data_IF_154234722651
#
_entry.id   IF_154234722651
#
_cell.length_a   1.000
_cell.length_b   1.000
_cell.length_c   1.000
_cell.angle_alpha   90.00
_cell.angle_beta   90.00
_cell.angle_gamma   90.00
#
_symmetry.space_group_name_H-M   'P 1'
#
loop_
_entity.id
_entity.type
_entity.pdbx_description
1 polymer ?
#
# COMPACT_ATOMS: atom_id res chain seq x y z
N UNK A 1 41.33 -86.07 15.95
CA UNK A 1 39.67 -87.14 15.90
C UNK A 1 39.39 -86.21 15.59
N UNK A 2 39.50 -86.76 14.00
CA UNK A 2 38.71 -87.58 13.44
C UNK A 2 37.10 -88.06 13.46
N UNK A 3 36.02 -87.89 12.28
CA UNK A 3 36.01 -88.48 10.83
C UNK A 3 34.83 -88.24 9.99
N UNK A 4 34.65 -88.47 8.89
CA UNK A 4 33.75 -88.99 8.40
C UNK A 4 32.78 -88.29 7.57
N UNK A 5 32.70 -88.16 6.63
CA UNK A 5 31.12 -87.43 5.33
C UNK A 5 30.61 -89.01 5.19
N UNK A 6 29.73 -89.46 3.71
CA UNK A 6 28.73 -88.67 3.00
C UNK A 6 27.93 -88.86 2.60
N UNK A 7 27.30 -88.10 1.71
CA UNK A 7 26.36 -88.77 0.54
C UNK A 7 25.05 -87.58 0.26
N UNK A 8 24.80 -87.12 -1.36
CA UNK A 8 24.31 -87.80 -2.60
C UNK A 8 22.80 -87.34 -1.69
N UNK A 9 21.96 -85.92 -2.78
CA UNK A 9 21.75 -86.70 -4.13
C UNK A 9 21.69 -85.09 -4.81
N UNK A 10 22.07 -85.09 -6.09
CA UNK A 10 21.38 -83.71 -6.80
C UNK A 10 20.00 -84.07 -7.07
N UNK A 11 19.37 -82.87 -8.17
CA UNK A 11 18.66 -82.14 -9.18
C UNK A 11 17.53 -80.81 -8.85
N UNK A 12 17.93 -80.39 -9.54
CA UNK A 12 17.27 -78.95 -10.52
C UNK A 12 15.92 -79.00 -10.36
N UNK A 13 15.63 -77.40 -9.91
CA UNK A 13 14.43 -76.51 -10.73
C UNK A 13 15.09 -75.50 -10.70
N UNK A 14 15.27 -75.08 -12.09
CA UNK A 14 15.74 -73.55 -13.15
C UNK A 14 14.29 -73.29 -12.69
N UNK A 15 14.15 -72.07 -12.01
CA UNK A 15 13.16 -71.05 -12.20
C UNK A 15 13.77 -69.50 -12.91
N UNK A 16 14.13 -69.19 -13.63
CA UNK A 16 13.77 -68.25 -14.05
C UNK A 16 13.21 -66.92 -13.81
N UNK A 17 13.04 -66.26 -13.01
CA UNK A 17 12.04 -65.27 -12.39
C UNK A 17 12.95 -64.01 -12.54
N UNK A 18 12.63 -62.69 -13.36
CA UNK A 18 13.26 -61.48 -13.57
C UNK A 18 13.14 -61.09 -12.41
N UNK A 19 14.38 -59.79 -12.83
CA UNK A 19 14.50 -59.07 -11.83
C UNK A 19 13.95 -57.89 -11.30
N UNK A 20 13.79 -56.78 -10.33
CA UNK A 20 13.56 -55.76 -10.26
C UNK A 20 12.39 -55.87 -8.88
N UNK A 21 12.54 -55.54 -7.79
CA UNK A 21 12.34 -55.10 -6.90
C UNK A 21 11.76 -53.51 -7.64
N UNK A 22 10.46 -53.26 -7.52
CA UNK A 22 9.60 -51.99 -8.20
C UNK A 22 9.84 -51.46 -6.83
N UNK A 23 10.29 -50.62 -6.01
CA UNK A 23 10.47 -49.82 -5.52
C UNK A 23 8.53 -48.57 -5.81
N UNK A 24 7.82 -48.93 -4.90
CA UNK A 24 6.83 -47.96 -5.12
C UNK A 24 7.36 -46.61 -4.48
N UNK A 25 7.45 -45.69 -5.43
CA UNK A 25 7.63 -44.63 -5.22
C UNK A 25 6.74 -43.62 -5.08
N UNK A 26 6.60 -43.80 -3.79
CA UNK A 26 5.44 -42.83 -2.91
C UNK A 26 6.18 -41.42 -3.82
N UNK A 27 5.28 -41.15 -5.05
CA UNK A 27 5.31 -39.51 -5.38
C UNK A 27 4.66 -38.67 -4.45
N UNK A 28 5.42 -38.57 -3.35
CA UNK A 28 5.27 -37.19 -2.08
C UNK A 28 4.66 -36.19 -2.65
N UNK A 29 3.33 -35.61 -2.86
CA UNK A 29 2.58 -34.47 -3.13
C UNK A 29 3.20 -33.48 -2.00
N UNK A 30 4.27 -32.82 -2.82
CA UNK A 30 5.00 -31.76 -2.38
C UNK A 30 3.95 -30.36 -2.72
N UNK A 31 3.12 -30.64 -1.30
CA UNK A 31 2.34 -29.05 -1.32
C UNK A 31 3.08 -27.74 -0.80
N UNK A 32 3.26 -26.87 -1.51
CA UNK A 32 4.29 -25.70 -1.30
C UNK A 32 3.47 -25.21 0.60
N UNK A 33 4.24 -24.82 1.05
CA UNK A 33 4.23 -24.30 2.19
C UNK A 33 3.32 -22.89 2.42
N UNK A 34 2.34 -22.79 2.85
CA UNK A 34 0.94 -21.29 2.81
C UNK A 34 2.07 -20.90 4.02
N UNK A 35 2.73 -19.25 3.94
CA UNK A 35 2.53 -19.00 5.14
C UNK A 35 1.84 -17.84 5.12
N UNK A 36 1.43 -17.78 6.64
CA UNK A 36 0.44 -16.92 7.30
C UNK A 36 1.07 -15.89 7.53
N UNK A 37 1.00 -14.48 7.25
CA UNK A 37 1.20 -13.45 7.55
C UNK A 37 0.78 -12.97 9.12
N UNK A 38 0.59 -12.23 10.41
CA UNK A 38 0.64 -12.19 11.31
C UNK A 38 -0.82 -11.43 11.02
N UNK A 39 -1.79 -10.49 11.56
CA UNK A 39 -2.67 -9.56 10.82
C UNK A 39 -1.85 -8.46 11.67
N UNK A 40 -2.33 -7.36 10.13
CA UNK A 40 -2.08 -6.15 10.68
C UNK A 40 -2.75 -5.10 11.31
N UNK A 41 -2.57 -3.75 12.06
CA UNK A 41 -3.77 -3.13 12.62
C UNK A 41 -4.20 -2.36 11.00
N UNK A 42 -5.36 -1.83 11.21
CA UNK A 42 -5.72 -0.42 10.53
C UNK A 42 -4.64 0.77 10.84
N UNK A 43 -4.38 1.45 9.60
CA UNK A 43 -3.75 2.40 9.65
C UNK A 43 -4.12 3.68 10.45
N UNK A 44 -3.27 4.53 11.24
CA UNK A 44 -4.32 5.71 12.12
C UNK A 44 -3.36 6.98 10.92
N UNK A 45 -4.31 8.11 11.19
CA UNK A 45 -3.90 9.31 11.01
C UNK A 45 -3.01 9.61 12.08
N UNK A 46 -2.07 10.35 12.09
CA UNK A 46 -0.98 10.71 13.19
C UNK A 46 -0.69 12.15 12.39
N UNK A 47 -0.80 12.42 11.42
CA UNK A 47 -0.52 13.91 11.49
C UNK A 47 -1.75 14.67 10.10
N UNK A 48 -2.04 15.59 9.76
CA UNK A 48 -2.68 16.54 8.59
C UNK A 48 -2.34 17.69 8.35
N UNK A 49 -1.93 18.24 7.00
CA UNK A 49 -2.06 19.95 7.06
C UNK A 49 -3.20 19.89 5.87
N UNK A 50 -4.38 21.36 6.21
CA UNK A 50 -3.73 21.52 7.39
C UNK A 50 -4.43 20.95 8.34
N UNK A 51 -4.13 21.16 9.64
CA UNK A 51 -3.90 20.73 11.20
C UNK A 51 -5.94 20.81 11.52
N UNK A 52 -6.38 20.10 12.36
CA UNK A 52 -8.07 20.63 12.56
C UNK A 52 -8.15 21.99 13.27
N UNK A 53 -9.44 22.21 12.73
CA UNK A 53 -9.76 23.98 13.72
C UNK A 53 -8.76 25.31 12.43
N UNK A 54 -7.16 24.34 11.86
CA UNK A 54 -6.64 25.29 11.53
C UNK A 54 -6.99 26.84 10.76
N UNK A 55 -6.32 27.91 10.89
CA UNK A 55 -6.86 29.02 10.09
C UNK A 55 -5.98 28.94 9.31
N UNK A 56 -6.02 29.39 7.96
CA UNK A 56 -5.28 29.74 6.79
C UNK A 56 -5.37 30.96 5.45
N UNK A 57 -4.18 31.56 5.18
CA UNK A 57 -4.67 32.15 3.66
C UNK A 57 -5.27 31.52 2.99
N UNK A 58 -5.67 32.11 1.61
CA UNK A 58 -6.49 31.68 0.52
C UNK A 58 -5.34 31.21 -0.32
N UNK A 59 -5.87 30.47 -1.59
CA UNK A 59 -4.92 30.02 -3.00
C UNK A 59 -4.53 28.97 -3.02
N UNK A 60 -3.44 28.61 -3.02
CA UNK A 60 -3.12 27.44 -3.58
C UNK A 60 -2.53 26.17 -2.27
N UNK A 61 -3.72 25.50 -2.09
CA UNK A 61 -3.42 24.36 -0.79
C UNK A 61 -2.84 22.75 -1.05
N UNK A 62 -2.09 22.56 0.06
CA UNK A 62 -1.68 20.99 -0.54
C UNK A 62 -2.33 19.94 0.54
N UNK A 63 -3.33 19.29 0.56
CA UNK A 63 -3.94 18.62 1.51
C UNK A 63 -3.14 17.57 1.80
N UNK A 64 -2.27 17.16 3.22
CA UNK A 64 -1.37 16.69 3.73
C UNK A 64 -2.11 15.42 4.35
N UNK A 65 -1.83 14.48 4.58
CA UNK A 65 -2.61 13.30 5.69
C UNK A 65 -0.97 11.85 5.99
N UNK A 66 -0.70 11.81 6.93
CA UNK A 66 0.22 11.03 7.57
C UNK A 66 -0.03 9.79 8.28
N UNK A 67 0.24 8.81 7.68
CA UNK A 67 -0.43 7.52 8.72
C UNK A 67 1.13 7.35 9.25
N UNK A 68 0.32 6.33 10.26
CA UNK A 68 1.61 5.54 11.27
C UNK A 68 2.43 4.30 10.77
N UNK A 69 1.88 4.53 9.13
CA UNK A 69 2.47 2.87 8.80
C UNK A 69 2.38 2.96 7.25
N UNK A 70 2.70 2.16 6.40
CA UNK A 70 2.74 2.03 4.96
C UNK A 70 1.89 1.77 4.23
N UNK A 71 1.27 2.71 3.47
CA UNK A 71 -0.66 2.74 2.92
C UNK A 71 -0.16 2.21 1.64
N UNK A 72 -1.39 1.62 0.81
CA UNK A 72 -1.47 1.41 -0.43
C UNK A 72 -1.97 2.56 -1.61
N UNK A 73 -0.32 2.54 -2.40
CA UNK A 73 -1.23 3.84 -3.46
C UNK A 73 -2.27 4.25 -4.24
N UNK A 74 -2.85 3.04 -3.91
CA UNK A 74 -3.93 2.87 -5.30
C UNK A 74 -5.40 3.19 -4.24
N UNK A 75 -5.09 2.98 -3.12
CA UNK A 75 -6.51 2.97 -1.89
C UNK A 75 -6.38 4.59 -1.48
N UNK A 76 -7.52 5.54 -1.61
CA UNK A 76 -8.04 6.45 -0.81
C UNK A 76 -8.99 6.92 -1.41
N UNK A 77 -9.69 7.82 -0.52
CA UNK A 77 -11.00 8.25 -0.60
C UNK A 77 -11.49 9.87 0.41
N UNK A 78 -11.41 10.84 -0.53
CA UNK A 78 -11.92 12.21 -0.08
C UNK A 78 -13.37 12.35 -0.34
N UNK A 79 -14.33 12.70 0.27
CA UNK A 79 -15.79 13.41 0.29
C UNK A 79 -16.08 14.48 0.90
N UNK A 80 -16.84 15.42 0.21
CA UNK A 80 -17.37 16.18 1.16
C UNK A 80 -18.69 16.04 2.22
N UNK A 81 -18.30 16.83 2.91
CA UNK A 81 -18.95 16.75 4.54
C UNK A 81 -20.29 18.00 4.39
N UNK A 82 -21.65 17.75 4.32
CA UNK A 82 -22.44 18.59 4.96
C UNK A 82 -21.88 19.71 6.05
N UNK A 83 -22.54 21.14 5.55
CA UNK A 83 -22.38 21.94 6.47
C UNK A 83 -20.92 22.56 5.78
N UNK A 84 -20.08 22.09 5.66
CA UNK A 84 -18.71 22.65 5.20
C UNK A 84 -18.24 23.00 3.36
N UNK A 85 -17.70 23.75 2.67
CA UNK A 85 -17.65 24.04 1.37
C UNK A 85 -16.47 22.87 1.12
N UNK A 86 -17.09 22.45 0.02
CA UNK A 86 -16.20 21.15 -1.05
C UNK A 86 -14.76 21.47 -1.42
N UNK A 87 -13.64 20.92 -1.19
CA UNK A 87 -12.40 21.25 -1.35
C UNK A 87 -12.41 21.15 -2.85
N UNK A 88 -11.58 22.50 -3.53
CA UNK A 88 -11.58 22.06 -5.31
C UNK A 88 -10.28 21.25 -5.29
N UNK A 89 -10.03 20.61 -6.04
CA UNK A 89 -8.83 19.46 -5.49
C UNK A 89 -8.46 18.58 -7.67
N UNK A 90 -7.29 18.23 -7.16
CA UNK A 90 -7.17 17.42 -8.90
C UNK A 90 -7.78 16.20 -8.28
N UNK A 91 -7.81 14.99 -9.32
CA UNK A 91 -8.33 14.12 -8.91
C UNK A 91 -7.82 13.04 -7.97
N UNK A 92 -6.24 12.83 -8.45
CA UNK A 92 -5.50 11.67 -7.67
C UNK A 92 -4.39 12.29 -6.80
N UNK A 93 -4.32 11.65 -5.53
CA UNK A 93 -3.68 12.39 -4.51
C UNK A 93 -1.94 11.55 -4.78
N UNK A 94 -0.68 11.73 -4.48
CA UNK A 94 0.23 11.40 -4.76
C UNK A 94 0.73 10.76 -3.49
N UNK A 95 1.21 9.47 -3.17
CA UNK A 95 1.80 8.92 -1.84
C UNK A 95 3.15 9.19 -2.24
N UNK A 96 3.74 10.08 -1.05
CA UNK A 96 5.35 10.58 -1.28
C UNK A 96 5.99 9.30 -0.93
N UNK A 97 7.88 9.34 -1.25
CA UNK A 97 8.58 8.58 -1.01
C UNK A 97 8.72 7.69 0.25
N UNK A 98 8.04 7.96 1.33
CA UNK A 98 8.42 7.79 2.50
C UNK A 98 7.23 6.76 3.06
N UNK A 99 6.52 6.30 1.77
CA UNK A 99 4.75 5.20 1.81
C UNK A 99 4.25 5.38 2.91
N UNK A 100 3.91 6.98 3.37
CA UNK A 100 2.83 6.87 4.62
C UNK A 100 2.34 8.09 4.19
N UNK A 101 2.80 9.52 3.26
CA UNK A 101 2.25 10.38 3.88
C UNK A 101 1.61 10.43 1.95
N UNK A 102 0.47 11.10 1.83
CA UNK A 102 -0.37 11.28 0.75
C UNK A 102 -0.41 13.25 0.44
N UNK A 103 -0.64 13.80 -0.49
CA UNK A 103 -0.45 14.52 -0.71
C UNK A 103 -1.84 15.25 -1.81
N UNK A 104 -2.44 15.65 -1.47
CA UNK A 104 -3.73 16.18 -2.93
C UNK A 104 -3.06 17.97 -3.10
N UNK A 105 -2.69 18.66 -4.31
CA UNK A 105 -3.00 19.64 -4.64
C UNK A 105 -4.64 20.23 -4.61
N UNK A 106 -5.17 21.24 -3.71
CA UNK A 106 -6.08 22.00 -4.04
C UNK A 106 -5.92 23.69 -4.29
N UNK A 107 -7.61 24.25 -4.27
CA UNK A 107 -7.59 25.35 -4.13
C UNK A 107 -8.54 26.14 -3.11
N UNK A 108 -8.47 26.88 -2.53
CA UNK A 108 -9.37 27.54 -1.60
C UNK A 108 -9.74 28.72 -1.58
N UNK A 109 -10.74 29.75 -1.10
CA UNK A 109 -11.18 30.61 -1.14
C UNK A 109 -11.21 31.49 0.09
N UNK A 110 -10.97 32.19 0.49
CA UNK A 110 -11.19 33.76 1.70
C UNK A 110 -12.79 33.55 1.99
N UNK A 111 -12.77 33.72 3.52
CA UNK A 111 -14.10 33.65 4.56
C UNK A 111 -14.64 32.43 3.98
N UNK A 112 -14.09 31.33 4.27
CA UNK A 112 -15.05 30.03 3.89
C UNK A 112 -14.36 29.20 5.13
N UNK A 113 -15.17 28.03 5.61
CA UNK A 113 -15.10 26.95 6.52
C UNK A 113 -15.03 25.62 5.46
N UNK A 114 -13.52 25.17 5.32
CA UNK A 114 -13.83 23.71 4.50
C UNK A 114 -14.11 22.46 5.47
N UNK A 115 -14.54 21.73 4.73
CA UNK A 115 -14.34 20.16 5.90
C UNK A 115 -14.18 18.59 4.21
N UNK A 116 -13.75 18.34 4.80
CA UNK A 116 -13.40 16.78 4.07
C UNK A 116 -13.50 15.59 4.91
N UNK A 117 -14.14 14.21 4.17
CA UNK A 117 -13.80 13.24 5.67
C UNK A 117 -12.86 12.22 4.69
N UNK A 118 -12.00 11.86 5.03
CA UNK A 118 -11.16 10.35 4.59
C UNK A 118 -12.11 9.56 5.09
N UNK A 119 -12.33 8.35 4.11
CA UNK A 119 -13.11 7.47 4.29
C UNK A 119 -14.56 7.12 5.29
N UNK A 120 -15.27 7.87 4.21
CA UNK A 120 -16.57 8.29 4.57
C UNK A 120 -17.76 7.45 4.74
N UNK A 121 -17.70 6.91 3.17
CA UNK A 121 -18.50 5.60 3.03
C UNK A 121 -17.91 4.41 3.41
N UNK A 122 -18.86 3.36 4.20
CA UNK A 122 -18.10 2.69 4.59
C UNK A 122 -18.19 0.81 3.48
N UNK A 123 -19.01 1.10 2.82
CA UNK A 123 -18.80 0.40 1.28
C UNK A 123 -18.12 0.46 0.54
N UNK A 124 -17.89 1.94 -0.09
CA UNK A 124 -16.22 2.20 -0.73
C UNK A 124 -15.05 1.69 -0.18
N UNK A 125 -14.07 1.84 -1.72
CA UNK A 125 -12.72 1.59 -0.90
C UNK A 125 -12.21 2.67 -0.31
N UNK A 126 -10.93 2.87 0.09
CA UNK A 126 -10.64 4.11 1.35
C UNK A 126 -8.90 4.03 1.22
N UNK A 127 -8.56 4.74 2.27
CA UNK A 127 -7.40 4.59 3.29
C UNK A 127 -6.87 3.54 3.27
N UNK A 128 -5.83 2.46 2.74
CA UNK A 128 -5.25 1.18 3.63
C UNK A 128 -4.20 1.31 3.44
N UNK A 129 -3.90 0.18 4.27
CA UNK A 129 -2.38 -0.22 4.47
C UNK A 129 -2.01 -1.40 2.88
N UNK A 130 -1.11 -1.78 3.07
CA UNK A 130 -0.65 -2.31 2.06
C UNK A 130 -1.08 -4.25 2.19
N UNK A 131 -2.05 -4.15 3.56
CA UNK A 131 -2.46 -5.90 3.52
C UNK A 131 -4.18 -5.12 3.63
N UNK A 132 -4.46 -4.43 2.80
CA UNK A 132 -6.21 -3.76 2.42
C UNK A 132 -6.87 -3.40 4.15
N UNK A 133 -6.00 -3.08 4.87
CA UNK A 133 -6.95 -2.99 6.26
C UNK A 133 -7.12 -1.58 6.52
N UNK A 134 -8.44 -1.08 6.35
CA UNK A 134 -8.94 0.11 6.15
C UNK A 134 -8.46 1.32 7.43
N UNK A 135 -8.00 2.62 7.05
CA UNK A 135 -8.15 3.69 8.22
C UNK A 135 -9.66 4.03 8.39
N UNK A 136 -9.75 4.33 9.72
CA UNK A 136 -11.07 4.65 10.33
C UNK A 136 -11.51 5.96 9.54
N UNK A 137 -12.45 5.97 9.30
CA UNK A 137 -13.44 7.41 9.21
C UNK A 137 -12.82 8.82 10.26
N UNK A 138 -12.27 9.79 9.60
CA UNK A 138 -12.36 11.23 10.06
C UNK A 138 -12.68 12.53 9.15
N UNK A 139 -13.20 12.85 9.94
CA UNK A 139 -13.47 14.63 9.23
C UNK A 139 -12.53 15.63 9.86
N UNK A 140 -11.87 16.35 8.29
CA UNK A 140 -11.26 17.22 8.94
C UNK A 140 -11.78 18.81 8.53
N UNK A 141 -11.85 19.92 9.60
CA UNK A 141 -12.24 21.04 9.56
C UNK A 141 -11.26 22.07 9.34
N UNK A 142 -11.42 22.91 8.59
CA UNK A 142 -10.58 24.00 8.58
C UNK A 142 -11.09 25.44 8.25
N UNK A 143 -10.38 26.40 8.50
CA UNK A 143 -10.84 27.76 7.92
C UNK A 143 -9.89 28.47 6.93
N UNK A 144 -10.22 29.14 6.51
CA UNK A 144 -9.84 30.57 5.16
C UNK A 144 -10.23 31.64 5.42
N UNK A 145 -9.25 32.45 5.80
CA UNK A 145 -9.48 33.50 6.39
C UNK A 145 -8.86 34.83 5.09
N UNK A 146 -9.53 36.18 5.02
CA UNK A 146 -8.66 37.01 4.37
C UNK A 146 -7.33 37.03 4.85
N UNK A 147 -6.28 37.14 3.75
CA UNK A 147 -5.03 37.12 3.85
C UNK A 147 -3.98 37.30 2.33
N UNK A 148 -3.13 37.55 2.93
CA UNK A 148 -2.18 37.27 1.71
C UNK A 148 -2.23 35.87 0.66
N UNK A 149 -2.46 35.78 -0.63
CA UNK A 149 -3.26 34.26 -0.97
C UNK A 149 -1.84 33.94 -1.17
N UNK A 150 -1.88 32.40 -1.49
CA UNK A 150 -0.72 30.81 -1.49
C UNK A 150 -1.08 31.03 -2.96
N UNK A 151 -0.01 31.66 -4.30
CA UNK A 151 -0.04 31.56 -5.38
C UNK A 151 0.71 30.71 -6.16
N UNK A 152 1.80 29.82 -5.01
CA UNK A 152 2.77 28.92 -5.86
C UNK A 152 2.93 27.93 -5.14
N UNK A 153 3.10 26.47 -6.26
CA UNK A 153 3.61 25.39 -5.51
C UNK A 153 4.27 25.37 -4.41
N UNK A 154 5.60 25.99 -4.34
CA UNK A 154 6.80 26.27 -3.74
C UNK A 154 6.23 26.67 -1.91
N UNK A 155 5.39 28.18 -2.07
CA UNK A 155 5.18 28.38 -0.95
C UNK A 155 4.18 27.21 -0.01
N UNK A 156 3.44 26.43 -1.09
CA UNK A 156 2.02 25.90 -0.26
C UNK A 156 3.06 24.24 -0.03
N UNK A 157 3.83 23.97 -0.56
CA UNK A 157 4.74 23.05 -0.12
C UNK A 157 5.51 23.71 1.26
N UNK A 158 5.84 24.68 1.48
CA UNK A 158 6.41 25.26 2.23
C UNK A 158 5.38 25.02 3.94
N UNK A 159 4.32 26.14 3.61
CA UNK A 159 3.15 25.48 4.44
C UNK A 159 2.79 24.53 5.26
N UNK A 160 2.68 23.29 4.52
CA UNK A 160 2.92 22.06 4.74
C UNK A 160 4.06 21.46 4.98
N UNK A 161 5.08 21.90 5.22
CA UNK A 161 6.06 21.39 6.22
C UNK A 161 6.86 20.31 4.55
N UNK A 162 6.49 20.52 3.60
CA UNK A 162 6.67 19.19 2.47
C UNK A 162 8.28 20.53 1.89
N UNK A 163 8.99 19.15 1.30
CA UNK A 163 10.10 19.98 0.42
C UNK A 163 9.78 19.74 -1.25
N UNK A 164 10.33 20.37 -2.36
CA UNK A 164 10.53 20.24 -3.56
C UNK A 164 9.96 18.88 -4.09
N UNK A 165 10.82 17.95 -3.70
CA UNK A 165 10.70 16.46 -4.17
C UNK A 165 9.05 15.87 -3.55
N UNK A 166 8.52 16.52 -2.69
CA UNK A 166 7.41 16.00 -2.45
C UNK A 166 6.11 17.10 -3.01
N UNK A 167 6.68 17.01 -4.24
CA UNK A 167 5.33 18.03 -5.18
C UNK A 167 4.60 17.09 -5.49
N UNK A 168 2.89 17.38 -5.24
CA UNK A 168 1.96 16.60 -5.39
C UNK A 168 1.19 15.88 -6.86
N UNK A 169 2.01 16.19 -7.53
CA UNK A 169 2.08 15.81 -9.06
C UNK A 169 2.99 14.69 -9.07
N UNK A 170 2.72 13.28 -9.35
CA UNK A 170 3.31 12.74 -9.62
C UNK A 170 4.35 12.74 -11.40
N UNK A 171 5.64 12.97 -11.45
CA UNK A 171 6.23 13.33 -12.66
C UNK A 171 6.12 12.39 -13.31
N UNK A 172 5.78 11.97 -14.63
CA UNK A 172 5.60 10.64 -15.86
C UNK A 172 7.17 9.77 -15.64
N UNK A 173 7.36 9.01 -16.04
CA UNK A 173 8.37 8.23 -16.14
C UNK A 173 8.99 8.79 -17.06
N UNK A 174 10.11 9.60 -17.44
CA UNK A 174 11.00 9.76 -18.55
C UNK A 174 11.03 9.09 -19.44
N UNK A 175 10.88 8.63 -20.65
CA UNK A 175 10.87 7.72 -22.07
C UNK A 175 12.33 7.19 -21.86
N UNK A 176 12.40 6.23 -22.57
CA UNK A 176 13.47 5.96 -22.18
C UNK A 176 14.31 6.54 -23.41
N UNK A 177 15.15 7.02 -24.00
CA UNK A 177 16.49 7.89 -24.41
C UNK A 177 16.16 6.70 -25.97
N UNK A 178 15.78 6.88 -26.97
CA UNK A 178 16.15 6.55 -28.22
C UNK A 178 17.17 7.21 -28.77
N UNK A 179 18.20 5.93 -28.72
CA UNK A 179 19.98 6.70 -29.63
C UNK A 179 19.39 7.49 -31.42
N UNK A 180 19.65 7.97 -31.64
CA UNK A 180 19.73 8.78 -33.08
C UNK A 180 20.28 8.02 -33.86
N UNK A 181 19.62 7.46 -35.16
CA UNK A 181 20.19 6.89 -36.08
C UNK A 181 21.66 7.07 -36.81
#
# INVERSE_FOLDING_TARGET
>A
MTLFAPALSLVVALAAGGGGLIQTREESTAVSPVTVMPPTLPPKVVATYPAEGQTLAPGVLILKVVFDQKMNPRAWSYAPVPGGEALDCIKTPRLLNDQKTFVLLCRVLSNRTYKVALNADPAAGGFANLADNRAEPLTLSFQVVRGEPVTSIARALSAAGLKSEDEPIAEAPKPPVRPLP
#
